data_IF_708178709169
#
_entry.id   IF_708178709169
#
_cell.length_a   1.000
_cell.length_b   1.000
_cell.length_c   1.000
_cell.angle_alpha   90.00
_cell.angle_beta   90.00
_cell.angle_gamma   90.00
#
_symmetry.space_group_name_H-M   'P 1'
#
loop_
_entity.id
_entity.type
_entity.pdbx_description
1 polymer ?
#
# COMPACT_ATOMS: atom_id res chain seq x y z
N UNK A 1 0.68 16.03 -17.61
CA UNK A 1 1.03 15.16 -18.00
C UNK A 1 0.81 13.95 -17.31
N UNK A 2 -0.26 12.72 -17.96
CA UNK A 2 -0.70 11.48 -17.31
C UNK A 2 0.55 10.38 -17.37
N UNK A 3 1.71 10.30 -16.19
CA UNK A 3 2.32 9.40 -16.47
C UNK A 3 1.56 7.92 -16.46
N UNK A 4 1.73 7.06 -17.71
CA UNK A 4 0.96 5.63 -17.52
C UNK A 4 2.05 5.32 -16.15
N UNK A 5 1.19 4.24 -15.89
CA UNK A 5 2.01 3.35 -14.76
C UNK A 5 3.43 2.76 -14.94
N UNK A 6 4.47 3.28 -14.99
CA UNK A 6 5.68 2.65 -14.98
C UNK A 6 5.46 1.24 -15.09
N UNK A 7 5.92 0.41 -15.82
CA UNK A 7 5.80 -1.35 -15.88
C UNK A 7 6.86 -1.56 -14.74
N UNK A 8 7.88 -1.08 -14.58
CA UNK A 8 9.02 -1.26 -13.39
C UNK A 8 9.23 0.19 -12.58
N UNK A 9 9.50 0.01 -11.23
CA UNK A 9 10.27 0.67 -10.25
C UNK A 9 11.59 0.35 -10.43
N UNK A 10 12.31 1.44 -10.04
CA UNK A 10 13.45 1.45 -9.89
C UNK A 10 13.90 0.29 -8.05
N UNK A 11 14.96 -0.31 -7.98
CA UNK A 11 15.54 -1.19 -6.75
C UNK A 11 15.54 0.02 -5.80
N UNK A 12 15.81 1.34 -5.94
CA UNK A 12 16.65 2.28 -4.78
C UNK A 12 14.84 2.68 -4.31
N UNK A 13 13.98 3.07 -5.16
CA UNK A 13 12.48 3.34 -4.51
C UNK A 13 12.12 2.11 -3.89
N UNK A 14 12.17 0.88 -4.20
CA UNK A 14 11.30 0.07 -3.45
C UNK A 14 12.29 0.02 -2.01
N UNK A 15 13.67 -0.04 -1.99
CA UNK A 15 14.18 -0.33 -0.59
C UNK A 15 14.42 0.59 -0.06
N UNK A 16 14.14 2.60 -0.50
CA UNK A 16 14.75 3.38 0.19
C UNK A 16 12.81 4.35 0.66
N UNK A 17 12.70 4.17 0.10
CA UNK A 17 11.24 5.00 -0.60
C UNK A 17 9.74 4.46 0.14
N UNK A 18 9.49 3.18 0.58
CA UNK A 18 8.85 2.07 0.85
C UNK A 18 9.39 1.05 2.11
N UNK A 19 7.87 0.91 2.81
CA UNK A 19 8.20 0.15 4.05
C UNK A 19 7.04 -1.14 3.90
N UNK A 20 7.15 -2.13 3.94
CA UNK A 20 6.51 -3.84 3.87
C UNK A 20 5.73 -3.23 4.96
N UNK A 21 4.26 -3.43 5.17
CA UNK A 21 3.21 -3.62 5.79
C UNK A 21 3.12 -4.69 5.86
N UNK A 22 2.83 -6.07 5.10
CA UNK A 22 2.68 -7.24 5.38
C UNK A 22 3.59 -8.16 4.04
N UNK A 23 3.23 -9.30 4.48
CA UNK A 23 4.03 -10.30 3.80
C UNK A 23 3.29 -11.78 3.44
N UNK A 24 2.98 -12.51 2.50
CA UNK A 24 2.43 -13.30 2.37
C UNK A 24 2.84 -14.35 1.60
N UNK A 25 2.34 -15.56 1.26
CA UNK A 25 2.63 -16.64 0.84
C UNK A 25 2.10 -16.99 -0.46
N UNK A 26 1.93 -16.91 -1.89
CA UNK A 26 0.78 -16.93 -2.59
C UNK A 26 1.01 -17.79 -4.28
N UNK A 27 0.51 -18.94 -4.68
CA UNK A 27 0.80 -19.53 -5.47
C UNK A 27 2.15 -20.03 -5.68
N UNK A 28 2.51 -19.99 -4.08
CA UNK A 28 4.24 -20.96 -4.04
C UNK A 28 5.19 -19.18 -4.31
N UNK A 29 4.87 -17.92 -4.23
CA UNK A 29 5.33 -16.98 -4.26
C UNK A 29 5.25 -15.92 -3.04
N UNK A 30 6.67 -15.77 -2.80
CA UNK A 30 6.35 -14.62 -1.85
C UNK A 30 6.07 -13.42 -1.71
N UNK A 31 4.79 -12.79 -1.76
CA UNK A 31 4.55 -11.47 -1.83
C UNK A 31 4.56 -10.21 -0.76
N UNK A 32 5.22 -8.62 -1.03
CA UNK A 32 5.21 -8.26 -0.08
C UNK A 32 4.54 -6.94 -0.32
N UNK A 33 3.65 -6.58 0.68
CA UNK A 33 2.78 -5.48 0.48
C UNK A 33 3.33 -4.37 0.82
N UNK A 34 3.86 -3.04 0.38
CA UNK A 34 4.56 -2.16 0.72
C UNK A 34 4.06 -0.92 0.35
N UNK A 35 3.85 0.08 1.26
CA UNK A 35 3.78 1.59 1.59
C UNK A 35 4.35 2.22 0.82
N UNK A 36 4.52 3.55 0.34
CA UNK A 36 5.52 4.50 -0.44
C UNK A 36 5.30 5.44 0.78
N UNK A 37 6.40 5.53 1.00
CA UNK A 37 6.96 6.64 2.18
C UNK A 37 6.17 8.05 2.37
N UNK A 38 6.73 8.51 0.72
CA UNK A 38 6.65 10.00 1.02
C UNK A 38 5.06 10.43 0.69
N UNK A 39 4.03 9.76 0.21
CA UNK A 39 3.15 10.02 -0.59
C UNK A 39 1.81 10.69 -0.03
N UNK A 40 1.74 11.06 1.50
CA UNK A 40 0.51 12.06 1.77
C UNK A 40 0.95 11.79 3.25
N UNK A 41 0.69 13.29 3.88
CA UNK A 41 0.22 13.89 5.07
C UNK A 41 -1.28 12.59 5.64
N UNK A 42 -2.01 12.49 5.34
CA UNK A 42 -2.67 12.01 5.06
C UNK A 42 -2.85 10.38 4.79
N UNK A 43 -3.17 9.37 5.43
CA UNK A 43 -3.80 8.44 4.77
C UNK A 43 -4.58 8.22 3.62
N UNK A 44 -5.71 8.85 3.74
CA UNK A 44 -6.71 9.15 2.16
C UNK A 44 -6.17 8.87 0.55
N UNK A 45 -5.10 9.28 0.80
CA UNK A 45 -4.36 9.29 -0.38
C UNK A 45 -2.34 8.21 -0.53
N UNK A 46 -2.68 7.07 0.23
CA UNK A 46 -1.67 6.69 0.20
C UNK A 46 -1.29 5.50 -0.94
N UNK A 47 -0.40 5.26 -1.50
CA UNK A 47 0.44 4.39 -2.14
C UNK A 47 0.96 3.43 -1.69
N UNK A 48 0.29 2.33 -2.58
CA UNK A 48 0.74 0.75 -2.18
C UNK A 48 1.52 -0.01 -3.56
N UNK A 49 2.43 -0.36 -3.22
CA UNK A 49 3.38 -1.47 -4.40
C UNK A 49 3.50 -2.74 -3.78
N UNK A 50 3.08 -3.15 -4.59
CA UNK A 50 3.00 -5.11 -4.24
C UNK A 50 4.44 -5.66 -5.23
N UNK A 51 5.14 -6.70 -4.62
CA UNK A 51 6.39 -7.13 -4.85
C UNK A 51 6.24 -8.07 -4.90
N UNK A 52 7.41 -9.27 -5.61
CA UNK A 52 7.98 -10.44 -5.38
C UNK A 52 8.76 -10.68 -4.36
N UNK A 53 9.06 -10.91 -3.16
CA UNK A 53 10.15 -10.62 -2.19
C UNK A 53 11.52 -11.10 -2.98
N UNK A 54 11.50 -12.52 -3.79
CA UNK A 54 12.37 -12.82 -4.61
C UNK A 54 13.05 -12.21 -5.82
N UNK A 55 12.06 -11.36 -6.45
CA UNK A 55 12.48 -9.78 -7.68
C UNK A 55 13.20 -8.93 -6.65
N UNK A 56 12.84 -8.04 -5.59
CA UNK A 56 13.56 -7.30 -4.86
C UNK A 56 14.93 -7.60 -4.04
N UNK A 57 15.07 -8.92 -4.09
CA UNK A 57 16.14 -9.42 -3.33
C UNK A 57 17.95 -9.58 -4.66
N UNK A 58 16.79 -10.09 -5.89
CA UNK A 58 17.52 -10.59 -7.12
C UNK A 58 17.74 -9.50 -7.87
N UNK A 59 17.16 -8.61 -7.86
CA UNK A 59 17.10 -7.14 -8.74
C UNK A 59 18.72 -6.59 -8.44
N UNK A 60 19.42 -5.83 -9.93
CA UNK A 60 19.83 -5.54 -9.85
C UNK A 60 19.87 -3.64 -9.89
N UNK A 61 18.53 -3.64 -10.96
CA UNK A 61 18.48 -2.01 -11.13
C UNK A 61 16.78 -2.13 -11.23
N UNK A 62 15.69 -2.51 -11.32
CA UNK A 62 14.77 -2.21 -11.41
C UNK A 62 13.76 -3.67 -11.33
N UNK A 63 12.67 -3.42 -10.64
CA UNK A 63 11.45 -4.29 -9.87
C UNK A 63 10.41 -4.14 -10.74
N UNK A 64 10.13 -5.33 -11.28
CA UNK A 64 8.58 -5.07 -12.09
C UNK A 64 7.52 -5.53 -11.09
N UNK A 65 6.72 -4.36 -10.62
CA UNK A 65 5.68 -4.68 -9.52
C UNK A 65 4.52 -5.65 -9.98
N UNK A 66 4.10 -6.74 -8.67
CA UNK A 66 3.24 -7.12 -9.14
C UNK A 66 1.67 -6.50 -9.17
N UNK A 67 1.83 -5.20 -8.69
CA UNK A 67 0.21 -4.62 -8.90
C UNK A 67 0.95 -3.14 -7.98
N UNK A 68 0.06 -2.13 -8.56
CA UNK A 68 0.18 -0.47 -7.36
C UNK A 68 -1.26 -0.64 -7.16
N UNK A 69 -1.49 0.19 -6.26
CA UNK A 69 -2.80 0.31 -5.47
C UNK A 69 -2.67 1.99 -5.10
N UNK A 70 -4.01 2.41 -4.82
CA UNK A 70 -3.98 3.63 -3.93
C UNK A 70 -5.16 3.81 -3.40
N UNK A 71 -5.30 3.78 -1.98
CA UNK A 71 -6.45 4.02 -1.23
C UNK A 71 -6.64 5.39 -1.16
N UNK A 72 -7.88 5.09 -1.74
CA UNK A 72 -8.66 6.57 -1.79
C UNK A 72 -10.25 6.84 -1.33
N UNK A 73 -10.61 7.51 -0.84
CA UNK A 73 -12.11 7.59 -0.65
C UNK A 73 -12.57 6.14 -0.19
N UNK A 74 -11.83 5.80 1.17
CA UNK A 74 -12.23 4.33 1.62
C UNK A 74 -11.96 3.27 0.77
N UNK A 75 -11.70 3.21 -0.10
CA UNK A 75 -11.39 2.21 -1.44
C UNK A 75 -10.17 2.03 -2.09
N UNK A 76 -10.07 0.96 -2.63
CA UNK A 76 -8.47 0.42 -3.07
C UNK A 76 -8.55 0.40 -4.29
N UNK A 77 -7.90 1.20 -5.02
CA UNK A 77 -7.79 1.24 -6.55
C UNK A 77 -6.44 0.81 -6.88
N UNK A 78 -6.73 -0.36 -7.73
CA UNK A 78 -5.68 -0.68 -8.32
C UNK A 78 -5.08 0.27 -9.59
N UNK A 79 -3.93 0.59 -9.81
CA UNK A 79 -3.31 1.97 -10.96
C UNK A 79 -2.94 0.81 -11.71
N UNK A 80 -2.03 -0.01 -11.04
CA UNK A 80 -1.20 -1.16 -12.02
C UNK A 80 -2.01 -2.51 -11.60
N UNK A 81 -2.71 -3.35 -12.47
CA UNK A 81 -3.52 -4.90 -12.14
C UNK A 81 -2.49 -5.84 -12.15
N UNK A 82 -2.23 -7.03 -11.50
CA UNK A 82 -1.82 -8.40 -11.68
C UNK A 82 -2.03 -8.92 -13.14
N UNK A 83 -2.77 -9.07 -13.85
CA UNK A 83 -3.23 -9.49 -15.38
C UNK A 83 -2.56 -9.08 -15.90
N UNK A 84 -1.93 -7.50 -16.04
CA UNK A 84 -1.19 -6.43 -16.85
C UNK A 84 -0.03 -6.67 -16.58
N UNK A 85 0.44 -7.38 -15.86
CA UNK A 85 1.87 -7.26 -15.56
C UNK A 85 2.30 -9.06 -15.53
N UNK A 86 1.23 -9.76 -14.79
CA UNK A 86 2.11 -10.86 -15.29
C UNK A 86 0.68 -11.74 -15.36
N UNK A 87 0.02 -11.80 -16.51
CA UNK A 87 -0.81 -12.57 -17.69
C UNK A 87 -1.02 -13.99 -16.92
N UNK A 88 0.41 -14.94 -16.56
CA UNK A 88 0.52 -16.51 -16.11
C UNK A 88 0.15 -16.71 -15.12
N UNK A 89 -0.26 -15.41 -14.15
CA UNK A 89 -1.31 -15.87 -12.80
C UNK A 89 -2.42 -15.09 -12.89
N UNK A 90 -3.06 -15.18 -14.32
CA UNK A 90 -4.32 -15.11 -14.30
C UNK A 90 -5.25 -15.82 -13.31
N UNK A 91 -4.91 -17.20 -13.23
CA UNK A 91 -5.91 -18.01 -12.62
C UNK A 91 -5.83 -17.64 -11.19
N UNK A 92 -4.74 -17.06 -10.65
CA UNK A 92 -4.54 -16.65 -9.00
C UNK A 92 -5.44 -15.09 -8.71
N UNK A 93 -5.91 -14.44 -9.94
CA UNK A 93 -5.99 -13.14 -9.73
C UNK A 93 -6.90 -12.63 -8.80
N UNK A 94 -7.78 -13.32 -8.62
CA UNK A 94 -9.06 -13.45 -7.59
C UNK A 94 -8.21 -13.11 -6.07
N UNK A 95 -7.02 -14.03 -6.17
CA UNK A 95 -6.50 -14.14 -4.45
C UNK A 95 -5.93 -13.26 -4.63
N UNK A 96 -4.93 -13.24 -5.74
CA UNK A 96 -3.89 -11.51 -5.35
C UNK A 96 -4.55 -10.32 -4.83
N UNK A 97 -5.71 -10.69 -5.63
CA UNK A 97 -6.24 -9.09 -5.57
C UNK A 97 -6.79 -8.74 -3.99
N UNK A 98 -7.49 -9.94 -3.89
CA UNK A 98 -8.11 -10.44 -2.23
C UNK A 98 -7.51 -9.69 -1.14
N UNK A 99 -6.06 -10.54 -0.72
CA UNK A 99 -4.60 -10.27 -0.01
C UNK A 99 -4.36 -9.08 -0.16
N UNK A 100 -3.92 -8.48 -1.42
CA UNK A 100 -3.24 -6.97 -1.65
C UNK A 100 -4.91 -6.12 -0.92
N UNK A 101 -5.89 -5.86 -1.04
CA UNK A 101 -7.11 -5.41 -0.44
C UNK A 101 -6.71 -5.61 0.96
N UNK A 102 -6.98 -6.97 1.46
CA UNK A 102 -7.27 -7.03 2.88
C UNK A 102 -6.22 -6.51 3.82
N UNK A 103 -4.95 -6.68 3.12
CA UNK A 103 -3.68 -5.92 3.66
C UNK A 103 -3.31 -4.66 3.66
N UNK A 104 -4.11 -3.62 2.73
CA UNK A 104 -4.06 -1.83 2.89
C UNK A 104 -4.78 -1.51 3.24
N UNK A 105 -6.60 -2.08 3.34
CA UNK A 105 -7.82 -2.54 4.46
C UNK A 105 -7.19 -2.23 6.16
N UNK A 106 -6.91 -3.32 6.38
CA UNK A 106 -6.23 -3.81 7.66
C UNK A 106 -5.39 -2.46 8.30
N UNK A 107 -4.22 -2.41 7.27
CA UNK A 107 -3.00 -1.13 7.68
C UNK A 107 -3.95 -0.04 7.86
N UNK A 108 -4.67 0.65 6.68
CA UNK A 108 -5.71 1.74 6.94
C UNK A 108 -6.51 1.91 8.22
N UNK A 109 -7.00 1.03 8.16
CA UNK A 109 -8.17 0.68 9.33
C UNK A 109 -6.88 0.75 10.93
N UNK A 110 -5.56 0.55 10.80
CA UNK A 110 -5.14 0.02 12.40
C UNK A 110 -4.62 1.72 12.25
N UNK A 111 -4.08 2.21 11.30
CA UNK A 111 -3.59 3.42 11.49
C UNK A 111 -3.95 4.67 11.34
N UNK A 112 -5.55 4.38 10.98
CA UNK A 112 -6.16 5.52 10.97
C UNK A 112 -7.01 5.39 11.91
N UNK A 113 -7.28 4.51 13.04
CA UNK A 113 -7.78 4.73 14.46
C UNK A 113 -7.13 5.44 15.36
N UNK A 114 -5.47 5.70 14.95
CA UNK A 114 -4.79 6.53 15.82
C UNK A 114 -4.33 8.02 15.79
N UNK A 115 -4.98 8.62 13.99
CA UNK A 115 -5.79 9.56 14.06
C UNK A 115 -6.41 10.32 14.87
N UNK A 116 -7.75 9.46 15.41
CA UNK A 116 -9.04 9.68 15.46
C UNK A 116 -9.06 9.58 16.83
N UNK A 117 -8.06 9.72 17.92
CA UNK A 117 -8.14 9.44 19.40
C UNK A 117 -7.54 10.94 19.68
N UNK A 118 -7.13 12.37 19.05
CA UNK A 118 -6.82 13.67 19.61
C UNK A 118 -8.04 14.70 19.17
N UNK A 119 -8.86 14.67 19.41
CA UNK A 119 -9.38 16.06 20.09
C UNK A 119 -10.08 15.53 21.39
N UNK A 120 -9.47 15.32 22.30
CA UNK A 120 -9.92 16.28 23.84
C UNK A 120 -10.68 17.22 23.42
N UNK A 121 -11.62 17.44 23.40
CA UNK A 121 -12.83 18.84 23.04
C UNK A 121 -12.22 19.26 24.54
N UNK A 122 -12.00 20.42 24.67
CA UNK A 122 -11.59 21.14 25.48
C UNK A 122 -12.60 22.63 25.91
N UNK A 123 -13.95 22.36 24.95
CA UNK A 123 -14.66 23.19 25.97
C UNK A 123 -15.90 22.63 26.34
N UNK A 124 -15.54 22.76 27.94
CA UNK A 124 -16.28 22.68 29.31
C UNK A 124 -15.42 22.34 29.94
N UNK A 125 -14.62 23.03 31.10
CA UNK A 125 -15.23 23.91 31.83
C UNK A 125 -15.19 25.42 32.65
N UNK A 126 -15.82 26.45 32.07
CA UNK A 126 -15.41 27.28 32.84
C UNK A 126 -15.82 27.34 34.25
N UNK A 127 -15.12 27.31 35.02
CA UNK A 127 -14.81 27.80 36.75
C UNK A 127 -14.67 28.78 36.73
N UNK A 128 -16.21 29.80 36.81
CA UNK A 128 -16.28 30.88 37.81
C UNK A 128 -15.91 30.88 38.90
N UNK A 129 -14.70 31.53 39.66
CA UNK A 129 -14.99 32.21 40.78
C UNK A 129 -15.27 32.89 41.41
N UNK A 130 -16.55 33.14 42.38
CA UNK A 130 -16.88 33.70 42.98
C UNK A 130 -16.51 33.51 44.65
#
# INVERSE_FOLDING_TARGET
>A
MHNAPSTSRSIQTIRDCTSIIETHVLAKHKIEVRKLNNDAVELKDTRFIVTFKDDVEMARASVKPLAEAIFLNGRVRFVVKPDKQYPEFLRHLKEFSEVIEHSIRRFVLGHGSIDSHVKADKSATQWLLH
#
